data_IF_244005205675
#
_entry.id   IF_244005205675
#
_cell.length_a   1.000
_cell.length_b   1.000
_cell.length_c   1.000
_cell.angle_alpha   90.00
_cell.angle_beta   90.00
_cell.angle_gamma   90.00
#
_symmetry.space_group_name_H-M   'P 1'
#
loop_
_entity.id
_entity.type
_entity.pdbx_description
1 polymer ?
#
# COMPACT_ATOMS: atom_id res chain seq x y z
N UNK A 1 25.98 -35.19 48.48
CA UNK A 1 25.16 -34.92 47.70
C UNK A 1 26.13 -34.43 46.89
N UNK A 2 26.03 -34.70 45.43
CA UNK A 2 26.48 -34.55 44.33
C UNK A 2 25.32 -33.90 43.14
N UNK A 3 25.53 -32.89 43.28
CA UNK A 3 24.55 -31.63 42.08
C UNK A 3 24.86 -32.34 40.46
N UNK A 4 24.29 -32.72 40.01
CA UNK A 4 24.18 -33.27 38.85
C UNK A 4 24.41 -32.02 37.65
N UNK A 5 24.98 -30.82 37.36
CA UNK A 5 24.41 -29.80 36.48
C UNK A 5 24.77 -30.53 35.34
N UNK A 6 23.97 -30.48 34.19
CA UNK A 6 23.65 -30.96 33.03
C UNK A 6 25.10 -30.26 32.29
N UNK A 7 25.69 -31.14 31.08
CA UNK A 7 26.88 -30.64 30.52
C UNK A 7 26.46 -29.67 29.32
N UNK A 8 26.87 -28.46 29.57
CA UNK A 8 26.82 -27.66 28.63
C UNK A 8 26.27 -27.98 27.21
N UNK A 9 26.95 -28.98 26.96
CA UNK A 9 26.64 -29.66 25.07
C UNK A 9 25.13 -30.02 25.24
N UNK A 10 24.43 -30.45 26.23
CA UNK A 10 23.34 -31.17 25.87
C UNK A 10 22.05 -29.84 25.64
N UNK A 11 21.73 -28.71 26.84
CA UNK A 11 21.56 -27.68 26.34
C UNK A 11 21.85 -27.01 24.79
N UNK A 12 22.93 -27.03 24.34
CA UNK A 12 23.30 -26.26 23.35
C UNK A 12 22.64 -27.32 21.92
N UNK A 13 22.60 -28.77 22.19
CA UNK A 13 22.00 -29.61 20.81
C UNK A 13 20.61 -29.68 21.42
N UNK A 14 20.23 -29.40 22.48
CA UNK A 14 18.24 -28.97 22.56
C UNK A 14 17.97 -27.85 21.91
N UNK A 15 18.67 -26.53 22.25
CA UNK A 15 18.32 -25.16 21.71
C UNK A 15 18.53 -24.90 20.28
N UNK A 16 19.88 -25.99 19.61
CA UNK A 16 19.79 -26.25 18.15
C UNK A 16 18.66 -26.87 17.50
N UNK A 17 18.10 -27.95 17.87
CA UNK A 17 17.18 -28.82 17.22
C UNK A 17 15.32 -27.87 18.00
N UNK A 18 15.78 -27.32 18.80
CA UNK A 18 14.23 -26.48 19.03
C UNK A 18 14.40 -25.21 17.58
N UNK A 19 15.63 -24.57 17.66
CA UNK A 19 15.85 -23.64 16.43
C UNK A 19 15.34 -24.07 15.27
N UNK A 20 16.01 -25.00 14.81
CA UNK A 20 15.55 -25.85 13.48
C UNK A 20 14.03 -26.45 13.50
N UNK A 21 13.76 -26.86 14.60
CA UNK A 21 12.17 -26.99 14.39
C UNK A 21 11.09 -26.13 13.86
N UNK A 22 11.32 -24.73 14.72
CA UNK A 22 10.86 -23.67 14.89
C UNK A 22 11.29 -22.87 13.42
N UNK A 23 12.29 -22.72 13.02
CA UNK A 23 12.14 -23.00 11.47
C UNK A 23 11.02 -23.00 10.48
N UNK A 24 11.94 -24.82 10.76
CA UNK A 24 10.73 -25.67 9.59
C UNK A 24 9.34 -25.15 10.09
N UNK A 25 8.51 -25.24 11.09
CA UNK A 25 7.58 -24.84 10.77
C UNK A 25 7.04 -23.26 10.74
N UNK A 26 7.94 -22.08 10.92
CA UNK A 26 7.49 -21.27 10.50
C UNK A 26 7.32 -21.05 8.93
N UNK A 27 8.75 -21.92 8.04
CA UNK A 27 8.53 -22.22 6.47
C UNK A 27 7.44 -23.14 6.06
N UNK A 28 7.10 -23.58 6.91
CA UNK A 28 5.67 -24.68 6.48
C UNK A 28 4.62 -23.58 6.82
N UNK A 29 4.11 -22.98 7.70
CA UNK A 29 3.66 -22.04 7.68
C UNK A 29 3.82 -20.49 6.62
N UNK A 30 4.56 -20.08 6.97
CA UNK A 30 4.66 -19.19 5.70
C UNK A 30 4.59 -19.60 4.22
N UNK A 31 5.00 -20.83 4.15
CA UNK A 31 4.91 -21.23 2.55
C UNK A 31 3.20 -21.55 2.64
N UNK A 32 2.54 -22.65 3.58
CA UNK A 32 1.12 -22.42 3.30
C UNK A 32 0.15 -21.81 3.19
N UNK A 33 0.80 -20.17 3.46
CA UNK A 33 -0.03 -19.04 3.60
C UNK A 33 -0.17 -18.28 1.93
N UNK A 34 1.55 -18.84 2.19
CA UNK A 34 1.96 -17.91 0.40
C UNK A 34 0.87 -18.82 -0.71
N UNK A 35 0.62 -20.01 -0.35
CA UNK A 35 -0.26 -20.72 -1.51
C UNK A 35 -1.32 -20.42 -1.31
N UNK A 36 -1.99 -20.19 -0.19
CA UNK A 36 -3.33 -20.03 0.75
C UNK A 36 -3.98 -18.40 -0.21
N UNK A 37 -3.07 -17.44 0.20
CA UNK A 37 -3.38 -15.79 -0.76
C UNK A 37 -2.81 -16.26 -1.72
N UNK A 38 -2.06 -16.93 -2.63
CA UNK A 38 -2.05 -16.73 -3.83
C UNK A 38 -3.14 -17.01 -4.96
N UNK A 39 -2.97 -16.29 -6.38
CA UNK A 39 -3.75 -15.64 -7.02
C UNK A 39 -4.29 -17.22 -8.03
N UNK A 40 -3.97 -18.43 -7.36
CA UNK A 40 -3.68 -19.86 -8.29
C UNK A 40 -5.18 -19.81 -8.56
N UNK A 41 -5.32 -20.74 -9.81
CA UNK A 41 -6.59 -21.36 -10.47
C UNK A 41 -6.33 -22.63 -10.71
N UNK A 42 -7.61 -23.40 -10.77
CA UNK A 42 -8.61 -23.09 -9.80
C UNK A 42 -8.55 -23.36 -8.09
N UNK A 43 -9.39 -22.52 -7.02
CA UNK A 43 -9.16 -22.56 -5.69
C UNK A 43 -9.05 -24.15 -5.29
N UNK A 44 -9.70 -25.13 -5.72
CA UNK A 44 -9.51 -26.50 -5.65
C UNK A 44 -7.70 -26.58 -5.17
N UNK A 45 -6.63 -26.44 -6.36
CA UNK A 45 -5.54 -26.28 -6.58
C UNK A 45 -4.76 -25.52 -5.41
N UNK A 46 -5.17 -24.24 -5.27
CA UNK A 46 -4.99 -23.27 -4.40
C UNK A 46 -4.35 -24.11 -2.89
N UNK A 47 -5.81 -24.50 -2.63
CA UNK A 47 -6.31 -25.23 -1.42
C UNK A 47 -5.54 -26.11 -1.05
N UNK A 48 -5.71 -27.15 -1.88
CA UNK A 48 -4.68 -28.31 -2.14
C UNK A 48 -3.12 -27.89 -1.83
N UNK A 49 -2.63 -27.33 -2.48
CA UNK A 49 -1.18 -26.32 -2.28
C UNK A 49 -1.04 -26.25 -1.35
N UNK A 50 -1.80 -25.17 -0.30
CA UNK A 50 -1.66 -24.77 0.44
C UNK A 50 -1.72 -25.36 1.94
N UNK A 51 -2.03 -26.89 1.80
CA UNK A 51 -1.87 -28.00 2.66
C UNK A 51 -0.85 -29.02 2.31
N UNK A 52 -0.97 -29.11 1.21
CA UNK A 52 0.16 -30.24 0.21
C UNK A 52 1.63 -29.53 1.02
N UNK A 53 1.98 -28.61 0.81
CA UNK A 53 3.51 -28.12 1.35
C UNK A 53 4.08 -27.87 2.44
N UNK A 54 2.87 -27.51 3.44
CA UNK A 54 3.11 -28.16 4.80
C UNK A 54 3.43 -29.15 5.20
N UNK A 55 2.81 -30.52 4.53
CA UNK A 55 2.42 -31.77 5.11
C UNK A 55 3.69 -32.63 4.66
N UNK A 56 4.14 -32.05 3.16
CA UNK A 56 5.32 -32.57 2.52
C UNK A 56 6.79 -32.38 3.11
N UNK A 57 6.60 -30.93 3.60
CA UNK A 57 7.80 -30.44 4.21
C UNK A 57 7.96 -30.68 5.59
N UNK A 58 6.61 -31.17 6.64
CA UNK A 58 7.23 -31.48 7.91
C UNK A 58 7.08 -32.76 7.57
N UNK A 59 6.35 -34.04 6.97
CA UNK A 59 6.97 -35.58 6.60
C UNK A 59 8.94 -35.60 6.52
N UNK A 60 9.29 -35.14 5.59
CA UNK A 60 10.38 -35.39 5.87
C UNK A 60 11.20 -35.30 7.03
N UNK A 61 10.88 -35.19 8.14
CA UNK A 61 10.92 -35.48 9.41
C UNK A 61 10.96 -36.93 9.63
N UNK A 62 10.44 -38.21 8.97
CA UNK A 62 10.35 -39.00 8.79
C UNK A 62 11.47 -39.79 7.82
N UNK A 63 12.55 -38.98 7.62
CA UNK A 63 13.41 -39.52 6.71
C UNK A 63 14.64 -39.76 7.61
N UNK A 64 14.97 -41.40 7.87
CA UNK A 64 16.12 -41.47 8.93
C UNK A 64 17.61 -40.63 8.15
N UNK A 65 17.88 -41.17 7.17
CA UNK A 65 19.21 -40.69 6.47
C UNK A 65 19.32 -38.88 6.83
N UNK A 66 20.51 -38.16 6.99
CA UNK A 66 20.38 -36.74 7.35
C UNK A 66 20.44 -35.94 5.92
N UNK A 67 20.81 -36.64 5.04
CA UNK A 67 21.00 -35.76 3.78
C UNK A 67 20.37 -35.66 3.14
N UNK A 68 19.53 -36.68 2.63
CA UNK A 68 18.01 -37.00 1.94
C UNK A 68 17.49 -35.84 2.42
N UNK A 69 17.41 -35.86 3.89
CA UNK A 69 16.35 -35.62 4.61
C UNK A 69 16.50 -34.23 4.01
N UNK A 70 17.71 -33.45 4.39
CA UNK A 70 17.81 -32.02 4.37
C UNK A 70 17.87 -31.71 2.63
N UNK A 71 18.17 -32.43 1.66
CA UNK A 71 18.31 -32.30 0.22
C UNK A 71 16.37 -32.13 0.17
N UNK A 72 15.52 -32.92 0.68
CA UNK A 72 14.21 -32.91 0.23
C UNK A 72 13.58 -31.60 1.08
N UNK A 73 13.80 -31.27 1.78
CA UNK A 73 13.85 -29.88 2.62
C UNK A 73 14.06 -28.84 1.70
N UNK A 74 15.22 -28.92 1.43
CA UNK A 74 15.64 -27.47 1.02
C UNK A 74 15.22 -27.76 -0.74
N UNK A 75 14.74 -28.98 -1.35
CA UNK A 75 13.97 -29.05 -2.40
C UNK A 75 12.46 -28.35 -2.35
N UNK A 76 12.09 -28.63 -1.83
CA UNK A 76 10.86 -28.32 -1.62
C UNK A 76 10.30 -26.69 -1.29
N UNK A 77 11.72 -26.25 -0.39
CA UNK A 77 11.48 -25.00 -0.18
C UNK A 77 11.98 -23.76 -1.52
N UNK A 78 13.26 -24.36 -2.13
CA UNK A 78 13.71 -24.38 -3.60
C UNK A 78 12.21 -24.22 -4.52
N UNK A 79 11.48 -25.17 -4.75
CA UNK A 79 10.64 -25.11 -5.18
C UNK A 79 9.34 -23.61 -5.61
N UNK A 80 9.33 -23.82 -4.10
CA UNK A 80 8.09 -22.69 -3.46
C UNK A 80 8.87 -20.92 -3.90
N UNK A 81 10.03 -20.85 -3.22
CA UNK A 81 10.97 -19.70 -3.46
C UNK A 81 11.39 -19.77 -4.96
N UNK A 82 11.32 -20.27 -5.90
CA UNK A 82 11.46 -20.43 -7.52
C UNK A 82 10.39 -19.85 -7.96
N UNK A 83 8.80 -20.14 -7.71
CA UNK A 83 7.66 -19.85 -8.12
C UNK A 83 7.14 -18.68 -7.39
N UNK A 84 7.53 -18.17 -6.20
CA UNK A 84 7.33 -16.81 -5.59
C UNK A 84 8.11 -15.87 -6.34
N UNK A 85 9.16 -15.74 -6.64
CA UNK A 85 10.50 -14.96 -7.71
C UNK A 85 9.23 -14.87 -8.73
N UNK A 86 9.02 -15.56 -9.62
CA UNK A 86 8.62 -16.00 -10.62
C UNK A 86 7.13 -15.51 -10.95
N UNK A 87 6.28 -15.53 -9.96
CA UNK A 87 4.80 -16.04 -10.19
C UNK A 87 4.79 -14.16 -10.63
N UNK A 88 4.19 -14.00 -11.90
CA UNK A 88 3.81 -12.60 -12.53
C UNK A 88 2.56 -12.32 -11.82
N UNK A 89 2.97 -10.62 -11.64
CA UNK A 89 1.28 -9.50 -11.39
C UNK A 89 0.47 -9.52 -12.67
N UNK A 90 -0.77 -9.24 -12.41
CA UNK A 90 -1.57 -9.15 -14.21
C UNK A 90 -2.63 -8.38 -13.62
N UNK A 91 -3.17 -7.94 -15.26
CA UNK A 91 -3.97 -6.68 -15.11
C UNK A 91 -5.21 -7.53 -15.80
N UNK A 92 -5.11 -8.32 -15.82
CA UNK A 92 -6.50 -9.35 -16.39
C UNK A 92 -6.90 -10.42 -16.00
N UNK A 93 -7.60 -9.46 -14.28
CA UNK A 93 -7.90 -10.31 -13.60
C UNK A 93 -9.43 -10.06 -13.50
N UNK A 94 -10.83 -10.91 -13.00
CA UNK A 94 -11.65 -10.05 -12.38
C UNK A 94 -11.65 -9.09 -11.03
N UNK A 95 -11.48 -8.46 -11.50
CA UNK A 95 -11.22 -7.13 -10.22
C UNK A 95 -12.79 -6.31 -9.50
N UNK A 96 -12.56 -6.42 -8.61
CA UNK A 96 -13.91 -5.69 -7.86
C UNK A 96 -13.86 -4.07 -8.51
N UNK A 97 -15.38 -3.68 -8.56
CA UNK A 97 -15.68 -2.47 -9.05
C UNK A 97 -14.94 -1.49 -8.64
N UNK A 98 -14.23 -1.04 -7.89
CA UNK A 98 -13.79 0.02 -7.71
C UNK A 98 -11.99 -0.15 -7.97
N UNK A 99 -11.92 -0.89 -8.77
CA UNK A 99 -10.27 -1.28 -8.87
C UNK A 99 -10.51 -1.73 -10.48
N UNK A 100 -11.81 -1.56 -11.31
CA UNK A 100 -11.90 -2.90 -12.68
C UNK A 100 -10.97 -1.75 -13.32
N UNK A 101 -11.03 -0.12 -14.06
CA UNK A 101 -10.41 1.09 -14.80
C UNK A 101 -9.19 0.94 -14.12
N UNK A 102 -8.07 0.84 -14.69
CA UNK A 102 -6.48 1.44 -14.39
C UNK A 102 -6.56 2.53 -15.22
N UNK A 103 -6.29 3.82 -14.17
CA UNK A 103 -5.62 5.16 -14.97
C UNK A 103 -4.11 4.84 -15.92
N UNK A 104 -4.28 5.59 -17.10
CA UNK A 104 -3.27 5.71 -17.65
C UNK A 104 -2.75 6.92 -17.92
N UNK A 105 -1.28 7.14 -17.97
CA UNK A 105 -1.22 8.73 -18.02
C UNK A 105 -0.07 8.98 -18.83
N UNK A 106 -0.38 9.48 -20.37
CA UNK A 106 0.90 10.04 -21.32
C UNK A 106 1.54 11.83 -21.02
N UNK A 107 2.65 12.13 -21.09
CA UNK A 107 3.37 13.12 -21.29
C UNK A 107 3.42 13.60 -23.13
N UNK A 108 2.71 14.38 -23.23
CA UNK A 108 3.38 15.44 -24.51
C UNK A 108 3.79 17.26 -23.83
N UNK A 109 4.96 17.19 -23.92
CA UNK A 109 5.93 17.98 -23.74
C UNK A 109 5.42 18.48 -22.10
N UNK A 110 4.63 19.25 -22.27
CA UNK A 110 4.06 20.23 -20.55
C UNK A 110 2.72 19.59 -19.91
N UNK A 111 1.91 19.16 -21.17
CA UNK A 111 0.87 18.27 -21.16
C UNK A 111 0.79 16.94 -20.64
N UNK A 112 0.28 16.93 -19.49
CA UNK A 112 -0.24 15.22 -19.26
C UNK A 112 -1.77 15.11 -19.36
N UNK A 113 -1.56 13.80 -20.15
CA UNK A 113 -3.25 12.97 -20.75
C UNK A 113 -3.42 12.53 -20.03
N UNK A 114 -4.15 12.41 -18.88
CA UNK A 114 -4.68 11.20 -17.88
C UNK A 114 -6.08 10.69 -18.09
N UNK A 115 -5.94 10.00 -18.37
CA UNK A 115 -7.47 8.58 -18.87
C UNK A 115 -7.61 7.95 -18.05
N UNK A 116 -9.08 7.71 -17.72
CA UNK A 116 -9.78 7.03 -16.63
C UNK A 116 -9.51 7.28 -15.41
N UNK A 117 -9.62 9.01 -15.07
CA UNK A 117 -9.82 9.22 -13.61
C UNK A 117 -11.10 8.96 -13.11
N UNK A 118 -10.40 8.54 -12.09
CA UNK A 118 -11.81 7.81 -11.18
C UNK A 118 -12.94 8.68 -10.81
N UNK A 119 -13.72 8.67 -10.97
CA UNK A 119 -15.24 9.64 -10.39
C UNK A 119 -16.32 9.12 -9.56
N UNK A 120 -16.20 8.29 -8.92
CA UNK A 120 -17.32 7.51 -7.94
C UNK A 120 -18.17 8.22 -7.49
N UNK A 121 -19.46 8.03 -7.78
CA UNK A 121 -20.45 8.63 -6.42
C UNK A 121 -21.12 7.78 -6.00
N UNK A 122 -20.66 7.54 -4.37
CA UNK A 122 -21.04 6.91 -3.23
C UNK A 122 -22.60 7.12 -2.73
N UNK A 123 -23.25 6.28 -2.64
CA UNK A 123 -24.30 6.82 -1.52
C UNK A 123 -24.05 5.86 -0.31
N UNK A 124 -23.53 4.94 -0.35
CA UNK A 124 -23.11 4.29 1.00
C UNK A 124 -21.72 3.64 0.76
N UNK A 125 -21.10 3.23 1.23
CA UNK A 125 -19.91 2.44 1.51
C UNK A 125 -19.87 1.29 0.40
N UNK A 126 -20.82 0.60 0.33
CA UNK A 126 -21.22 -0.46 -0.61
C UNK A 126 -21.64 -0.25 -2.02
N UNK A 127 -22.51 1.16 -1.88
CA UNK A 127 -23.47 1.44 -3.13
C UNK A 127 -22.69 3.02 -3.54
N UNK A 128 -22.10 2.35 -5.11
CA UNK A 128 -21.78 3.25 -5.58
C UNK A 128 -21.65 3.60 -7.03
N UNK A 129 -21.96 4.60 -8.00
CA UNK A 129 -22.42 4.58 -9.52
C UNK A 129 -20.68 4.63 -9.74
N UNK A 130 -20.27 3.82 -10.45
CA UNK A 130 -18.93 3.93 -11.11
C UNK A 130 -18.94 4.93 -12.28
N UNK A 131 -18.17 6.04 -12.29
CA UNK A 131 -17.60 7.20 -13.32
C UNK A 131 -16.49 7.07 -13.52
N UNK A 132 -15.96 7.85 -15.22
CA UNK A 132 -14.60 7.74 -15.29
C UNK A 132 -14.92 9.08 -16.03
N UNK A 133 -13.41 9.64 -16.16
CA UNK A 133 -13.04 11.20 -17.26
C UNK A 133 -11.54 10.88 -17.24
N UNK A 134 -11.40 11.61 -19.12
CA UNK A 134 -10.00 11.90 -19.46
C UNK A 134 -9.96 13.54 -18.80
N UNK A 135 -8.88 13.53 -18.65
CA UNK A 135 -8.15 14.97 -18.42
C UNK A 135 -6.71 15.48 -19.24
N UNK A 136 -6.74 16.52 -19.25
CA UNK A 136 -5.32 17.14 -19.49
C UNK A 136 -5.04 18.17 -18.13
N UNK A 137 -3.52 17.40 -18.12
CA UNK A 137 -3.18 18.70 -16.89
C UNK A 137 -1.94 19.64 -16.98
N UNK A 138 -1.73 20.84 -17.21
CA UNK A 138 -0.40 21.41 -17.53
C UNK A 138 0.26 21.76 -16.81
N UNK A 139 1.65 20.95 -16.88
CA UNK A 139 2.39 21.02 -15.58
C UNK A 139 3.02 22.32 -14.92
N UNK A 140 2.78 23.39 -15.54
CA UNK A 140 3.12 24.62 -15.75
C UNK A 140 1.73 25.53 -14.71
N UNK A 141 0.83 24.48 -14.52
CA UNK A 141 -0.52 25.03 -13.21
C UNK A 141 -0.03 24.09 -12.40
N UNK A 142 0.79 23.21 -11.87
CA UNK A 142 1.06 22.48 -11.19
C UNK A 142 1.44 23.78 -9.56
N UNK A 143 0.56 23.88 -8.73
CA UNK A 143 0.58 24.95 -7.73
C UNK A 143 0.57 23.97 -6.66
N UNK A 144 0.18 22.93 -6.29
CA UNK A 144 0.53 22.18 -4.50
C UNK A 144 0.45 21.15 -4.88
N UNK A 145 1.07 20.34 -3.75
CA UNK A 145 1.06 19.16 -3.58
C UNK A 145 0.59 18.73 -2.18
N UNK A 146 -1.02 18.37 -1.90
CA UNK A 146 -1.55 17.97 -0.24
C UNK A 146 -0.75 16.41 -0.04
N UNK A 147 -0.58 16.11 1.21
CA UNK A 147 -0.29 15.03 1.88
C UNK A 147 -1.92 14.76 2.49
N UNK A 148 -2.19 13.47 2.33
CA UNK A 148 -3.95 13.45 2.62
C UNK A 148 -3.26 11.96 3.65
N UNK A 149 -3.85 11.53 5.15
CA UNK A 149 -3.78 10.84 5.75
C UNK A 149 -5.31 10.58 6.23
N UNK A 150 -5.49 9.02 6.14
CA UNK A 150 -7.40 8.54 6.38
C UNK A 150 -6.97 7.30 7.62
N UNK A 151 -7.76 7.89 8.70
CA UNK A 151 -7.41 6.46 9.74
C UNK A 151 -9.22 5.95 9.86
N UNK A 152 -9.34 4.87 9.51
CA UNK A 152 -10.48 3.98 10.44
C UNK A 152 -10.28 2.91 11.41
N UNK A 153 -9.24 2.45 11.64
CA UNK A 153 -8.87 1.58 12.52
C UNK A 153 -7.49 1.76 13.76
N UNK A 154 -7.67 3.04 14.36
CA UNK A 154 -6.69 3.52 15.54
C UNK A 154 -5.50 4.41 14.32
N UNK A 155 -5.09 5.07 15.14
CA UNK A 155 -3.91 5.60 15.16
C UNK A 155 -2.59 5.29 14.61
N UNK A 156 -2.46 3.90 14.31
CA UNK A 156 -0.99 3.63 13.95
C UNK A 156 -0.69 3.41 12.50
N UNK A 157 -2.23 2.99 12.42
CA UNK A 157 -2.45 2.51 10.77
C UNK A 157 -3.55 3.59 9.75
N UNK A 158 -2.44 4.34 9.13
CA UNK A 158 -3.48 5.18 8.17
C UNK A 158 -3.40 4.95 6.71
N UNK A 159 -4.56 5.24 6.01
CA UNK A 159 -4.20 5.23 4.36
C UNK A 159 -3.64 6.89 3.85
N UNK A 160 -2.31 6.39 3.13
CA UNK A 160 -1.49 7.94 2.64
C UNK A 160 -1.48 8.08 1.50
N UNK A 161 -2.32 9.31 0.76
CA UNK A 161 -1.88 9.51 -0.76
C UNK A 161 -1.88 10.83 -0.91
N UNK A 162 -1.45 10.95 -2.39
CA UNK A 162 -1.23 12.46 -2.09
C UNK A 162 -2.11 13.18 -3.68
N UNK A 163 -2.28 14.52 -3.02
CA UNK A 163 -3.04 15.18 -3.93
C UNK A 163 -2.55 16.13 -4.62
N UNK A 164 -2.57 16.33 -5.97
CA UNK A 164 -2.05 17.37 -6.73
C UNK A 164 -2.79 18.42 -7.07
N UNK A 165 -3.02 19.89 -6.57
CA UNK A 165 -3.36 20.76 -6.90
C UNK A 165 -2.47 21.69 -8.04
N UNK A 166 -3.71 22.22 -8.81
CA UNK A 166 -3.30 23.25 -9.87
C UNK A 166 -3.52 24.19 -10.25
N UNK A 167 -3.15 25.76 -10.49
CA UNK A 167 -3.90 26.50 -10.45
C UNK A 167 -4.94 27.40 -10.83
N UNK A 168 -5.50 26.30 -11.35
CA UNK A 168 -6.80 26.76 -12.13
C UNK A 168 -8.13 25.51 -11.10
N UNK A 169 -7.28 25.77 -10.10
CA UNK A 169 -8.29 24.96 -8.81
C UNK A 169 -8.68 23.25 -9.20
N UNK A 170 -8.25 22.74 -9.97
CA UNK A 170 -8.54 21.42 -10.39
C UNK A 170 -7.46 20.89 -9.00
N UNK A 171 -7.68 19.21 -9.01
CA UNK A 171 -6.86 18.76 -7.97
C UNK A 171 -6.67 16.93 -9.10
N UNK A 172 -6.23 16.66 -8.55
CA UNK A 172 -5.63 14.86 -8.95
C UNK A 172 -5.24 14.27 -8.30
N UNK A 173 -6.24 13.40 -7.24
CA UNK A 173 -5.71 12.66 -6.13
C UNK A 173 -5.57 11.32 -6.46
N UNK A 174 -4.19 11.12 -6.44
CA UNK A 174 -3.39 9.61 -6.52
C UNK A 174 -3.06 8.58 -5.12
N UNK A 175 -4.22 7.76 -5.32
CA UNK A 175 -3.76 6.57 -3.98
C UNK A 175 -3.37 5.55 -4.60
N UNK A 176 -2.15 5.03 -3.66
CA UNK A 176 -1.39 3.47 -4.21
C UNK A 176 -2.06 2.66 -3.02
N UNK A 177 -2.69 1.79 -3.46
CA UNK A 177 -3.78 0.54 -2.93
C UNK A 177 -3.57 -0.72 -3.24
N UNK A 178 -3.94 -1.40 -2.61
CA UNK A 178 -4.41 -2.98 -3.41
C UNK A 178 -5.46 -3.35 -4.31
N UNK A 179 -4.89 -4.03 -5.64
CA UNK A 179 -5.71 -4.26 -6.36
C UNK A 179 -6.87 -5.19 -5.95
N UNK A 180 -7.84 -5.76 -5.12
CA UNK A 180 -8.72 -6.70 -5.26
C UNK A 180 -9.56 -6.96 -6.37
N UNK A 181 -8.87 -8.61 -5.92
CA UNK A 181 -10.04 -9.41 -7.25
C UNK A 181 -11.57 -9.96 -6.68
N UNK A 182 -12.80 -9.48 -7.41
CA UNK A 182 -13.86 -9.64 -7.11
C UNK A 182 -14.54 -10.91 -5.97
N UNK A 183 -13.70 -11.67 -6.62
CA UNK A 183 -13.67 -13.50 -5.25
C UNK A 183 -12.79 -13.21 -4.09
N UNK A 184 -12.56 -12.59 -3.57
CA UNK A 184 -11.55 -12.04 -2.24
C UNK A 184 -12.10 -10.93 -1.74
N UNK A 185 -12.35 -11.39 -0.23
CA UNK A 185 -12.79 -10.33 0.79
C UNK A 185 -11.35 -9.68 1.17
N UNK A 186 -11.42 -8.71 1.55
CA UNK A 186 -10.35 -7.50 2.02
C UNK A 186 -9.68 -8.15 3.30
N UNK A 187 -8.54 -8.90 2.53
CA UNK A 187 -7.54 -8.90 4.29
C UNK A 187 -5.69 -8.73 4.13
N UNK A 188 -5.70 -8.02 5.32
CA UNK A 188 -4.51 -7.02 6.29
C UNK A 188 -3.43 -7.77 6.14
N UNK A 189 -3.44 -9.29 6.62
CA UNK A 189 -1.99 -10.84 5.71
C UNK A 189 -1.94 -11.03 4.59
N UNK A 190 -3.18 -10.87 3.96
CA UNK A 190 -2.79 -11.04 2.19
C UNK A 190 -1.89 -10.17 1.48
N UNK A 191 -1.61 -9.11 2.26
CA UNK A 191 -0.99 -7.81 1.32
C UNK A 191 0.11 -8.75 1.59
N UNK A 192 1.00 -9.22 2.34
CA UNK A 192 2.40 -10.07 2.56
C UNK A 192 2.95 -10.75 1.30
N UNK A 193 1.94 -11.20 1.10
CA UNK A 193 1.77 -12.28 -0.47
C UNK A 193 1.52 -11.97 -1.47
N UNK A 194 1.35 -12.69 -3.09
CA UNK A 194 1.33 -12.03 -3.94
C UNK A 194 -0.58 -12.68 -4.28
N UNK A 195 -1.20 -11.77 -3.21
CA UNK A 195 -2.79 -11.64 -3.37
C UNK A 195 -3.06 -10.40 -3.61
N UNK A 196 -2.58 -9.28 -4.18
CA UNK A 196 -3.31 -8.02 -4.49
C UNK A 196 -2.29 -7.45 -5.46
N UNK A 197 -2.40 -7.59 -6.84
CA UNK A 197 -1.59 -5.94 -7.51
C UNK A 197 -1.89 -4.55 -7.02
N UNK A 198 -0.10 -4.35 -7.21
CA UNK A 198 -0.22 -2.82 -6.88
C UNK A 198 -1.01 -1.92 -7.69
N UNK A 199 -1.70 -0.97 -7.44
CA UNK A 199 -3.06 -0.15 -8.28
C UNK A 199 -2.68 1.39 -7.62
N UNK A 200 -3.26 2.03 -8.62
CA UNK A 200 -2.58 3.35 -8.60
C UNK A 200 -4.01 3.98 -8.96
N UNK A 201 -4.86 4.01 -7.41
CA UNK A 201 -6.11 4.99 -7.95
C UNK A 201 -6.23 6.62 -8.03
N UNK A 202 -6.27 6.50 -9.69
CA UNK A 202 -6.15 8.06 -9.82
C UNK A 202 -7.62 8.72 -9.95
N UNK A 203 -7.80 9.96 -9.35
CA UNK A 203 -9.39 9.94 -8.66
C UNK A 203 -9.23 11.81 -8.66
N UNK A 204 -10.74 12.36 -9.21
CA UNK A 204 -11.30 13.47 -8.09
C UNK A 204 -11.33 13.26 -6.59
N UNK A 205 -10.70 14.07 -5.84
CA UNK A 205 -11.05 14.60 -4.55
C UNK A 205 -12.84 14.03 -4.13
N UNK A 206 -13.78 14.19 -4.82
CA UNK A 206 -15.01 14.26 -4.23
C UNK A 206 -14.98 12.37 -4.59
N UNK A 207 -14.32 11.83 -5.33
CA UNK A 207 -14.69 10.08 -4.89
C UNK A 207 -13.66 9.77 -3.51
N UNK A 208 -12.30 9.95 -4.42
CA UNK A 208 -11.26 9.55 -3.38
C UNK A 208 -11.50 10.46 -1.95
N UNK A 209 -11.36 11.43 -1.80
CA UNK A 209 -11.10 12.02 -0.13
C UNK A 209 -12.77 12.06 0.14
N UNK A 210 -13.14 12.43 -0.35
CA UNK A 210 -15.15 12.46 -0.52
C UNK A 210 -16.21 11.16 0.51
N UNK A 211 -15.09 9.85 -0.14
CA UNK A 211 -15.92 8.59 0.34
C UNK A 211 -15.45 8.21 1.73
N UNK A 212 -14.42 9.20 2.04
CA UNK A 212 -13.51 8.91 3.43
C UNK A 212 -14.15 9.76 4.49
N UNK A 213 -14.37 11.28 3.48
CA UNK A 213 -14.69 12.24 4.99
C UNK A 213 -16.15 12.22 5.42
N UNK A 214 -17.02 11.68 3.92
CA UNK A 214 -18.75 11.95 3.81
C UNK A 214 -19.63 10.89 3.77
N UNK A 215 -18.95 9.93 3.23
CA UNK A 215 -19.62 8.72 3.41
C UNK A 215 -18.91 7.77 4.68
N UNK A 216 -18.06 7.15 4.64
CA UNK A 216 -17.43 6.74 5.60
C UNK A 216 -16.81 7.13 7.10
N UNK A 217 -16.98 8.66 7.21
CA UNK A 217 -16.91 9.33 8.16
C UNK A 217 -15.07 8.86 8.73
N UNK A 218 -14.88 9.05 8.27
CA UNK A 218 -12.98 8.48 8.68
C UNK A 218 -12.12 9.77 9.18
N UNK A 219 -11.47 9.59 10.01
CA UNK A 219 -10.44 11.07 10.31
C UNK A 219 -9.53 10.92 9.35
N UNK A 220 -9.79 12.09 8.43
CA UNK A 220 -9.40 12.62 7.33
C UNK A 220 -8.43 13.88 7.46
N UNK A 221 -7.02 13.78 7.64
CA UNK A 221 -6.73 15.04 7.31
C UNK A 221 -5.80 15.24 6.20
N UNK A 222 -5.16 16.68 6.11
CA UNK A 222 -5.14 17.12 4.35
C UNK A 222 -3.68 18.31 4.92
N UNK A 223 -2.95 18.18 4.78
CA UNK A 223 -1.30 19.17 5.00
C UNK A 223 -0.34 19.57 3.83
N UNK A 224 -0.15 20.46 3.50
CA UNK A 224 0.09 20.86 2.48
C UNK A 224 1.50 20.91 2.54
N UNK A 225 2.21 20.16 1.78
CA UNK A 225 3.64 19.67 1.54
C UNK A 225 4.42 21.28 1.08
N UNK A 226 5.72 21.65 1.86
CA UNK A 226 6.43 22.21 1.58
C UNK A 226 7.64 22.14 0.09
N UNK A 227 7.12 21.76 -0.76
CA UNK A 227 7.95 21.18 -1.68
C UNK A 227 7.91 23.02 -3.08
N UNK A 228 9.21 22.87 -2.84
CA UNK A 228 10.57 23.53 -4.38
C UNK A 228 9.46 23.42 -5.48
N UNK A 229 8.89 24.03 -6.47
CA UNK A 229 8.51 23.83 -7.76
C UNK A 229 8.73 22.50 -8.56
N UNK A 230 10.33 22.80 -8.70
CA UNK A 230 10.76 21.50 -9.43
C UNK A 230 10.46 20.18 -8.85
N UNK A 231 10.96 20.43 -7.46
CA UNK A 231 10.37 18.62 -6.68
C UNK A 231 9.23 18.74 -7.25
N UNK A 232 7.99 19.51 -6.67
CA UNK A 232 6.33 19.16 -7.23
C UNK A 232 5.96 18.50 -8.82
N UNK A 233 6.76 18.83 -9.53
CA UNK A 233 6.92 18.83 -10.96
C UNK A 233 7.70 17.04 -11.31
N UNK A 234 8.45 16.99 -10.30
CA UNK A 234 9.50 15.90 -10.87
C UNK A 234 8.41 14.82 -9.81
N UNK A 235 7.86 14.82 -9.18
CA UNK A 235 7.16 13.77 -8.27
C UNK A 235 5.94 13.67 -8.76
N UNK A 236 4.93 14.61 -9.22
CA UNK A 236 4.09 14.63 -10.11
C UNK A 236 4.17 13.49 -11.50
N UNK A 237 4.99 13.91 -12.31
CA UNK A 237 6.38 13.36 -13.58
C UNK A 237 6.29 11.81 -12.66
N UNK A 238 6.93 11.49 -11.59
CA UNK A 238 7.37 10.02 -11.40
C UNK A 238 5.44 9.45 -10.94
N UNK A 239 4.61 10.03 -10.81
CA UNK A 239 3.53 9.54 -10.49
C UNK A 239 2.94 9.08 -12.03
N UNK A 240 3.04 10.02 -12.70
CA UNK A 240 1.98 9.89 -14.40
C UNK A 240 3.08 8.33 -14.94
N UNK A 241 4.39 8.29 -14.73
CA UNK A 241 5.28 7.23 -15.19
C UNK A 241 4.80 5.89 -14.92
N UNK A 242 4.34 6.29 -13.32
CA UNK A 242 4.30 4.47 -12.69
C UNK A 242 2.85 4.37 -12.96
N UNK A 243 2.04 5.01 -13.35
CA UNK A 243 0.24 4.64 -14.03
C UNK A 243 0.67 3.92 -15.19
N UNK A 244 1.12 5.02 -16.14
CA UNK A 244 1.76 4.31 -17.53
C UNK A 244 2.35 2.73 -17.24
N UNK A 245 3.42 3.22 -16.77
CA UNK A 245 4.34 1.54 -16.08
C UNK A 245 3.08 0.32 -15.97
N UNK A 246 2.19 0.78 -15.18
CA UNK A 246 1.60 -0.50 -14.36
C UNK A 246 0.45 -1.20 -15.50
N UNK A 247 -0.22 -0.36 -16.44
CA UNK A 247 -0.72 -0.86 -17.82
C UNK A 247 -0.18 -1.71 -18.44
N UNK A 248 1.16 -1.95 -18.50
CA UNK A 248 2.42 -2.91 -19.48
C UNK A 248 2.88 -3.99 -18.95
N UNK A 249 3.41 -3.31 -17.31
CA UNK A 249 4.17 -3.99 -16.69
C UNK A 249 3.67 -4.22 -15.06
N UNK A 250 2.31 -4.90 -14.57
CA UNK A 250 1.64 -4.92 -13.40
C UNK A 250 3.06 -5.68 -12.46
N UNK A 251 2.64 -4.94 -10.88
CA UNK A 251 3.42 -5.19 -9.70
C UNK A 251 2.47 -5.94 -8.99
N UNK A 252 3.00 -6.68 -8.14
CA UNK A 252 2.58 -7.02 -7.14
C UNK A 252 2.61 -5.57 -5.80
N UNK A 253 1.58 -5.85 -5.30
CA UNK A 253 1.45 -5.07 -3.70
C UNK A 253 2.27 -6.06 -2.95
N UNK A 254 2.87 -5.08 -1.86
CA UNK A 254 3.88 -6.01 -0.80
C UNK A 254 3.74 -4.96 0.77
N UNK A 255 3.08 -5.16 1.64
CA UNK A 255 2.20 -4.35 2.75
C UNK A 255 4.19 -3.99 3.09
N UNK A 256 5.20 -4.28 3.27
CA UNK A 256 6.65 -4.69 3.20
C UNK A 256 7.15 -3.93 2.20
N UNK A 257 7.20 -4.13 0.94
CA UNK A 257 7.71 -3.41 0.23
C UNK A 257 7.63 -2.42 -0.58
N UNK A 258 6.30 -2.41 -1.05
CA UNK A 258 5.42 -1.80 -2.30
C UNK A 258 4.16 -1.36 -1.75
N UNK A 259 3.84 -0.80 -0.65
CA UNK A 259 2.96 -0.01 0.14
C UNK A 259 2.67 0.89 -0.22
N UNK A 260 1.52 2.26 0.13
CA UNK A 260 1.09 3.78 -0.04
C UNK A 260 2.46 4.54 0.42
N UNK A 261 2.84 4.16 1.76
CA UNK A 261 3.92 5.19 2.24
C UNK A 261 5.71 4.82 1.08
N UNK A 262 6.47 3.61 1.14
CA UNK A 262 7.14 2.76 0.71
C UNK A 262 7.30 3.61 -0.35
N UNK A 263 6.07 3.48 -1.64
CA UNK A 263 6.06 4.10 -2.91
C UNK A 263 6.13 5.46 -3.05
N UNK A 264 5.39 6.06 -1.81
CA UNK A 264 5.41 8.05 -2.11
C UNK A 264 6.83 8.18 -1.72
N UNK A 265 7.49 7.56 -0.85
CA UNK A 265 8.96 7.58 -0.43
C UNK A 265 9.83 7.34 -1.87
N UNK A 266 9.87 6.21 -2.80
CA UNK A 266 10.33 6.03 -3.85
C UNK A 266 10.21 7.09 -4.97
N UNK A 267 9.10 7.92 -5.10
CA UNK A 267 8.62 8.56 -5.97
C UNK A 267 9.46 9.70 -5.76
N UNK A 268 9.04 10.21 -4.64
CA UNK A 268 9.82 11.54 -3.78
C UNK A 268 10.98 11.56 -3.94
N UNK A 269 11.96 10.77 -4.65
CA UNK A 269 13.57 10.78 -4.54
C UNK A 269 13.95 10.75 -2.93
N UNK A 270 13.18 9.85 -2.06
CA UNK A 270 14.16 10.35 -0.55
C UNK A 270 14.77 9.52 -0.31
N UNK A 271 15.86 9.80 0.55
CA UNK A 271 17.13 8.89 0.58
C UNK A 271 16.94 7.76 1.41
N UNK A 272 17.37 6.84 1.26
CA UNK A 272 17.50 5.21 2.10
C UNK A 272 17.58 5.36 3.61
N UNK A 273 18.03 6.54 4.23
CA UNK A 273 17.84 6.75 5.43
C UNK A 273 16.29 6.62 5.72
N UNK A 274 15.68 7.58 5.47
CA UNK A 274 14.02 8.00 5.88
C UNK A 274 13.40 6.58 5.01
N UNK A 275 13.85 5.79 3.84
CA UNK A 275 13.11 4.57 3.73
C UNK A 275 13.14 3.31 4.80
N UNK A 276 14.09 3.38 5.56
CA UNK A 276 14.08 2.43 6.34
C UNK A 276 13.56 3.05 8.12
N UNK A 277 12.88 4.34 7.89
CA UNK A 277 12.53 4.61 9.18
C UNK A 277 10.78 3.74 9.79
N UNK A 278 11.02 2.78 10.83
CA UNK A 278 9.72 2.27 11.26
C UNK A 278 8.47 3.20 11.06
N UNK A 279 8.02 4.31 10.77
CA UNK A 279 7.00 4.82 10.37
C UNK A 279 6.43 4.80 9.05
N UNK A 280 7.42 4.43 8.47
CA UNK A 280 7.25 3.76 6.58
C UNK A 280 6.26 2.16 6.84
N UNK A 281 6.68 1.64 7.97
CA UNK A 281 5.95 0.54 8.09
C UNK A 281 4.30 0.93 8.82
N UNK A 282 4.49 1.30 9.62
CA UNK A 282 3.69 2.20 10.75
C UNK A 282 3.18 3.23 9.91
N UNK A 283 2.29 3.36 9.13
CA UNK A 283 1.47 4.57 8.21
C UNK A 283 0.99 5.70 8.30
N UNK A 284 0.75 4.97 10.22
CA UNK A 284 -0.31 6.48 10.90
C UNK A 284 0.62 7.50 11.11
N UNK A 285 2.22 7.14 11.52
CA UNK A 285 3.36 8.06 11.74
C UNK A 285 3.59 9.03 10.09
N UNK A 286 3.14 8.73 9.22
CA UNK A 286 3.76 9.26 7.96
C UNK A 286 3.84 10.68 7.96
N UNK A 287 2.09 11.37 8.59
CA UNK A 287 2.41 12.95 8.59
C UNK A 287 3.42 13.23 9.63
N UNK A 288 4.07 12.62 10.44
CA UNK A 288 4.91 13.02 11.48
C UNK A 288 6.63 12.86 10.84
N UNK A 289 6.23 11.68 10.27
CA UNK A 289 7.79 11.68 9.57
C UNK A 289 8.07 12.96 8.68
N UNK A 290 6.93 13.33 8.02
CA UNK A 290 7.04 14.40 7.01
C UNK A 290 7.30 15.80 7.59
N UNK A 291 6.73 15.71 8.90
CA UNK A 291 6.82 16.99 9.60
C UNK A 291 8.78 16.78 10.52
N UNK A 292 9.05 15.81 10.81
CA UNK A 292 10.40 16.04 11.01
C UNK A 292 11.51 16.04 10.22
N UNK A 293 10.92 15.81 8.86
CA UNK A 293 11.72 15.92 7.79
C UNK A 293 11.55 17.30 6.81
N UNK A 294 11.04 17.92 8.28
CA UNK A 294 10.75 19.39 7.43
C UNK A 294 9.97 19.67 5.82
N UNK A 295 9.04 18.79 5.53
CA UNK A 295 8.27 19.02 4.76
C UNK A 295 7.02 19.66 4.69
N UNK A 296 6.55 19.43 6.03
CA UNK A 296 5.08 20.18 6.79
C UNK A 296 5.49 21.98 7.47
N UNK A 297 4.56 22.30 7.58
CA UNK A 297 4.96 23.72 8.90
C UNK A 297 5.16 23.51 9.72
N UNK A 298 6.60 24.19 9.87
CA UNK A 298 7.23 23.93 11.22
C UNK A 298 6.81 24.90 12.08
N UNK A 299 6.00 26.19 12.17
CA UNK A 299 5.47 27.19 12.86
C UNK A 299 4.79 26.51 13.65
N UNK A 300 3.92 25.39 13.61
CA UNK A 300 3.21 25.20 14.90
C UNK A 300 3.95 23.53 15.45
N UNK A 301 3.92 23.12 16.84
CA UNK A 301 4.14 22.07 17.06
C UNK A 301 3.20 20.72 16.15
N UNK A 302 3.40 19.78 16.00
CA UNK A 302 3.00 18.92 15.27
C UNK A 302 1.70 18.20 15.40
N UNK A 303 1.46 18.54 17.00
CA UNK A 303 0.57 17.69 17.41
C UNK A 303 -0.67 18.77 17.12
N UNK A 304 -0.36 20.35 16.83
CA UNK A 304 -1.30 20.99 16.63
C UNK A 304 -1.45 21.44 15.56
N UNK A 305 -0.22 21.23 14.86
CA UNK A 305 -0.77 21.31 13.27
C UNK A 305 -1.64 20.06 12.77
N UNK A 306 -1.61 18.87 13.20
CA UNK A 306 -2.08 17.59 13.21
C UNK A 306 -3.70 18.54 13.53
N UNK A 307 -4.35 18.46 14.50
CA UNK A 307 -5.26 19.02 14.81
C UNK A 307 -6.10 19.84 13.85
N UNK A 308 -5.20 20.82 13.85
CA UNK A 308 -5.75 22.17 12.76
C UNK A 308 -5.56 21.28 11.10
N UNK A 309 -5.02 20.33 10.96
CA UNK A 309 -5.09 19.71 9.81
C UNK A 309 -6.20 19.05 9.52
N UNK A 310 -7.17 18.46 10.16
CA UNK A 310 -8.24 18.02 10.13
C UNK A 310 -9.47 18.06 9.44
N UNK A 311 -9.89 17.83 8.18
CA UNK A 311 -10.85 18.13 7.46
C UNK A 311 -12.20 17.95 8.45
N UNK A 312 -12.84 18.84 8.28
CA UNK A 312 -13.81 19.28 9.08
C UNK A 312 -15.23 19.30 8.04
N UNK A 313 -16.20 18.56 8.27
CA UNK A 313 -17.15 18.00 7.43
C UNK A 313 -18.27 18.30 8.08
N UNK A 314 -19.67 19.12 7.48
CA UNK A 314 -20.61 19.02 7.96
C UNK A 314 -21.59 17.96 8.48
N UNK A 315 -22.33 17.67 9.21
CA UNK A 315 -22.63 16.47 9.36
C UNK A 315 -23.89 15.91 8.52
N UNK A 316 -23.85 15.12 7.66
CA UNK A 316 -24.96 14.77 6.31
C UNK A 316 -24.67 15.26 5.12
N UNK A 317 -23.04 16.35 5.19
CA UNK A 317 -22.70 16.56 3.85
C UNK A 317 -22.40 15.54 2.71
N UNK A 318 -22.45 15.71 1.71
CA UNK A 318 -22.10 14.92 0.57
C UNK A 318 -21.15 15.43 -0.11
N UNK A 319 -20.30 14.77 -1.46
CA UNK A 319 -19.42 15.44 -2.11
C UNK A 319 -20.02 16.39 -3.23
N UNK A 320 -19.74 17.76 -3.02
CA UNK A 320 -20.60 18.81 -4.11
C UNK A 320 -19.15 19.22 -5.19
N UNK A 321 -19.55 19.82 -6.27
CA UNK A 321 -18.61 19.92 -7.09
C UNK A 321 -17.95 20.85 -6.80
N UNK A 322 -17.68 21.56 -5.69
CA UNK A 322 -16.45 22.68 -5.01
C UNK A 322 -16.23 21.89 -3.79
N UNK A 323 -15.92 20.38 -3.81
CA UNK A 323 -15.73 19.91 -2.48
C UNK A 323 -14.21 20.18 -2.54
N UNK A 324 -12.89 20.30 -3.58
CA UNK A 324 -11.95 20.49 -3.28
C UNK A 324 -11.83 21.72 -2.49
N UNK A 325 -12.48 22.47 -3.09
CA UNK A 325 -12.54 24.26 -1.81
C UNK A 325 -12.91 23.53 -0.43
N UNK A 326 -14.16 22.45 -0.47
CA UNK A 326 -14.74 22.55 1.28
C UNK A 326 -13.88 22.58 1.95
N UNK A 327 -12.97 20.93 1.54
CA UNK A 327 -12.03 20.34 2.64
C UNK A 327 -11.12 21.25 2.37
N UNK A 328 -10.77 22.59 2.14
CA UNK A 328 -9.47 23.36 2.66
C UNK A 328 -9.83 24.78 3.52
N UNK A 329 -11.05 24.84 3.62
CA UNK A 329 -11.72 26.34 3.89
C UNK A 329 -11.08 26.52 5.25
N UNK A 330 -10.75 25.70 6.50
CA UNK A 330 -10.21 25.53 8.01
C UNK A 330 -9.17 25.73 8.05
N UNK A 331 -8.00 24.50 6.81
CA UNK A 331 -7.19 24.78 7.22
C UNK A 331 -5.91 25.30 7.23
N UNK A 332 -4.38 25.49 7.99
CA UNK A 332 -3.66 25.95 7.70
C UNK A 332 -2.83 25.78 6.42
N UNK A 333 -3.48 25.59 5.41
CA UNK A 333 -2.37 25.94 3.70
C UNK A 333 -1.89 27.33 3.12
N UNK A 334 -2.52 28.44 3.75
CA UNK A 334 -2.19 29.72 3.61
C UNK A 334 -0.91 30.18 4.76
N UNK A 335 0.20 29.88 4.29
CA UNK A 335 1.86 30.80 5.11
C UNK A 335 2.30 30.79 3.57
N UNK A 336 2.85 32.02 3.08
CA UNK A 336 3.34 32.30 2.08
C UNK A 336 4.74 32.05 1.95
#
# INVERSE_FOLDING_TARGET
>A
MRTHTPPKHSAWRALRRGLGLFTLILFAVIGGAALFYSTLEPAALRIGLSALFPTALLSCLAIRLPLPRRGAMLGLCLILGLWFCTDPARNDRDWAEEYRQTADATLQGRVAHVTHIRNFTYRTPTDATPDYYDADFNLDKLSSVDLVTSYWAGPTIAHVFLSFGFSDGRHLAMSIETRRQKRFDYSTIAGFFHHYELFYVTADERDLIGVRTDIRRENVYLYRLQLAPATRERLLRSYLSELHGLTTHPRWYNTLTANCTTEILARSGASSRWRLDWRVLLSGYTASLAYDIGLLDQHYPFATLQQMSLIHRPEGARPSANYSQEIRTHLPLNNP
#
